data_IF_239127747148
#
_entry.id   IF_239127747148
#
_cell.length_a   1.000
_cell.length_b   1.000
_cell.length_c   1.000
_cell.angle_alpha   90.00
_cell.angle_beta   90.00
_cell.angle_gamma   90.00
#
_symmetry.space_group_name_H-M   'P 1'
#
loop_
_entity.id
_entity.type
_entity.pdbx_description
1 polymer ?
#
# COMPACT_ATOMS: atom_id res chain seq x y z
N UNK A 1 -4.81 7.83 -21.27
CA UNK A 1 -3.50 7.16 -20.41
C UNK A 1 -4.03 6.32 -19.15
N UNK A 2 -3.72 5.31 -18.84
CA UNK A 2 -3.71 4.41 -17.51
C UNK A 2 -3.32 5.46 -16.12
N UNK A 3 -4.57 5.52 -15.68
CA UNK A 3 -4.67 6.12 -14.37
C UNK A 3 -3.48 5.32 -13.58
N UNK A 4 -2.34 6.70 -13.41
CA UNK A 4 -1.68 6.11 -12.32
C UNK A 4 -1.87 7.09 -10.95
N UNK A 5 -2.05 6.06 -10.11
CA UNK A 5 -2.50 6.22 -8.73
C UNK A 5 -1.56 7.67 -8.20
N UNK A 6 -1.11 8.65 -7.53
CA UNK A 6 -0.32 9.79 -7.49
C UNK A 6 0.43 9.22 -6.19
N UNK A 7 1.92 9.52 -6.26
CA UNK A 7 2.79 9.08 -5.16
C UNK A 7 2.51 9.16 -3.79
N UNK A 8 1.74 10.08 -3.38
CA UNK A 8 0.81 11.06 -2.51
C UNK A 8 -0.01 9.96 -1.83
N UNK A 9 -1.12 9.38 -2.76
CA UNK A 9 -1.99 8.84 -2.27
C UNK A 9 -2.06 7.79 -1.89
N UNK A 10 -0.67 7.09 -2.51
CA UNK A 10 -0.45 5.68 -2.12
C UNK A 10 0.22 5.82 -0.55
N UNK A 11 1.60 6.78 -0.30
CA UNK A 11 1.90 6.80 1.14
C UNK A 11 0.80 7.37 2.24
N UNK A 12 -0.34 7.88 1.78
CA UNK A 12 -1.38 8.89 2.68
C UNK A 12 -1.94 7.69 2.70
N UNK A 13 -2.58 6.40 1.99
CA UNK A 13 -3.48 5.27 2.22
C UNK A 13 -1.99 4.04 2.85
N UNK A 14 -1.09 4.07 3.13
CA UNK A 14 -0.03 3.53 3.86
C UNK A 14 -0.26 4.23 5.52
N UNK A 15 -0.16 5.34 5.25
CA UNK A 15 0.46 6.27 6.78
C UNK A 15 -1.53 5.89 7.21
N UNK A 16 -2.63 5.56 6.99
CA UNK A 16 -3.89 4.74 7.36
C UNK A 16 -3.95 3.53 8.09
N UNK A 17 -2.92 2.89 8.17
CA UNK A 17 -2.79 1.72 8.46
C UNK A 17 -2.22 1.23 10.08
N UNK A 18 -2.76 1.19 10.50
CA UNK A 18 -2.41 1.21 11.99
C UNK A 18 -1.16 0.11 12.14
N UNK A 19 -0.26 0.52 13.12
CA UNK A 19 0.76 0.23 13.21
C UNK A 19 1.61 -0.32 12.51
N UNK A 20 1.77 -0.17 11.59
CA UNK A 20 2.82 -0.57 10.42
C UNK A 20 3.94 0.09 10.31
N UNK A 21 5.00 -0.76 10.99
CA UNK A 21 6.19 0.17 11.48
C UNK A 21 7.10 1.10 9.88
N UNK A 22 7.71 1.80 10.07
CA UNK A 22 8.70 2.46 8.91
C UNK A 22 8.98 2.13 8.23
N UNK A 23 10.23 0.73 7.89
CA UNK A 23 10.49 0.14 7.52
C UNK A 23 9.95 -0.84 6.39
N UNK A 24 8.83 -1.24 7.17
CA UNK A 24 7.51 -1.95 6.31
C UNK A 24 6.91 -1.06 5.62
N UNK A 25 6.68 0.24 5.89
CA UNK A 25 6.04 1.20 5.04
C UNK A 25 6.65 1.33 4.13
N UNK A 26 8.16 1.62 4.16
CA UNK A 26 9.02 1.91 3.21
C UNK A 26 8.71 0.92 1.90
N UNK A 27 9.27 -0.22 2.11
CA UNK A 27 9.23 -1.47 1.66
C UNK A 27 7.80 -1.67 0.49
N UNK A 28 7.06 -1.59 1.09
CA UNK A 28 5.62 -1.42 0.88
C UNK A 28 5.20 -0.68 -0.55
N UNK A 29 5.55 0.73 0.04
CA UNK A 29 5.46 2.18 -0.77
C UNK A 29 6.04 1.87 -2.07
N UNK A 30 7.40 1.09 -2.23
CA UNK A 30 8.46 0.69 -3.05
C UNK A 30 8.01 -0.18 -3.95
N UNK A 31 6.62 -1.09 -3.91
CA UNK A 31 5.88 -1.69 -4.27
C UNK A 31 4.57 -1.07 -5.21
N UNK A 32 4.27 -0.72 -4.15
CA UNK A 32 2.68 0.09 -4.58
C UNK A 32 3.09 1.39 -5.86
N UNK A 33 4.04 2.03 -5.63
CA UNK A 33 4.35 3.06 -6.25
C UNK A 33 4.51 2.37 -8.17
N UNK A 34 5.09 1.04 -8.23
CA UNK A 34 5.50 0.66 -9.68
C UNK A 34 4.84 -0.07 -10.44
N UNK A 35 3.41 -0.55 -8.88
CA UNK A 35 2.26 -1.96 -9.32
C UNK A 35 0.88 -1.08 -9.17
N UNK A 36 0.42 -0.21 -9.69
CA UNK A 36 -1.22 -0.02 -10.32
C UNK A 36 -1.73 -1.13 -9.35
N UNK A 37 -2.47 -2.52 -9.54
CA UNK A 37 -3.19 -3.72 -9.28
C UNK A 37 -2.41 -3.70 -8.04
N UNK A 38 -1.92 -3.86 -7.17
CA UNK A 38 -1.28 -4.30 -5.75
C UNK A 38 -2.06 -2.57 -5.25
N UNK A 39 -1.90 -1.65 -5.37
CA UNK A 39 -2.33 -0.60 -4.92
C UNK A 39 -4.10 -0.41 -4.86
N UNK A 40 -4.48 -0.70 -6.24
CA UNK A 40 -6.26 -1.28 -5.88
C UNK A 40 -6.36 -2.76 -5.31
N UNK A 41 -5.46 -3.28 -5.54
CA UNK A 41 -5.61 -4.78 -4.09
C UNK A 41 -5.94 -4.03 -2.53
N UNK A 42 -4.83 -3.60 -2.51
CA UNK A 42 -5.01 -2.68 -1.10
C UNK A 42 -6.09 -2.07 -1.02
N UNK A 43 -6.81 -1.25 -1.58
CA UNK A 43 -7.86 -0.36 -1.38
C UNK A 43 -9.17 -1.39 -1.27
N UNK A 44 -9.09 -2.70 -1.99
CA UNK A 44 -10.28 -3.06 -1.94
C UNK A 44 -10.47 -4.23 -0.93
N UNK A 45 -8.92 -4.54 -0.33
CA UNK A 45 -8.96 -5.20 1.51
C UNK A 45 -9.89 -3.97 2.75
N UNK A 46 -10.44 -4.96 3.17
CA UNK A 46 -10.99 -4.65 4.48
C UNK A 46 -9.35 -4.23 5.18
N UNK A 47 -9.91 -3.23 6.12
CA UNK A 47 -8.85 -2.48 6.83
C UNK A 47 -8.11 -3.66 7.82
N UNK A 48 -8.40 -4.46 8.07
CA UNK A 48 -8.23 -5.47 9.02
C UNK A 48 -7.27 -6.33 8.75
N UNK A 49 -7.33 -6.42 7.43
CA UNK A 49 -6.11 -7.04 6.60
C UNK A 49 -5.24 -6.76 6.05
N UNK A 50 -5.53 -4.97 5.98
CA UNK A 50 -4.59 -4.48 5.02
C UNK A 50 -3.04 -4.60 5.51
N UNK A 51 -2.55 -4.30 6.91
CA UNK A 51 -1.27 -4.71 7.18
C UNK A 51 -1.04 -6.30 7.13
N UNK A 52 -1.52 -7.19 7.33
CA UNK A 52 -1.12 -8.62 7.52
C UNK A 52 -0.81 -9.22 5.97
N UNK A 53 -1.74 -8.15 4.93
CA UNK A 53 -1.45 -8.47 3.78
C UNK A 53 -0.34 -7.71 2.97
N UNK A 54 -0.21 -7.01 3.58
CA UNK A 54 1.53 -5.46 3.49
C UNK A 54 2.66 -6.40 3.50
N UNK A 55 2.38 -7.29 4.84
CA UNK A 55 3.79 -7.96 5.52
C UNK A 55 3.84 -9.34 4.54
N UNK A 56 3.13 -9.62 3.98
CA UNK A 56 2.58 -10.44 3.10
C UNK A 56 3.69 -10.21 1.19
N UNK A 57 3.88 -9.22 1.19
CA UNK A 57 4.54 -8.87 0.20
C UNK A 57 6.03 -8.85 0.01
N UNK A 58 6.69 -10.15 -0.53
CA UNK A 58 8.06 -10.13 -0.94
C UNK A 58 8.88 -9.16 -2.14
#
# INVERSE_FOLDING_TARGET
MPKVTPPTEILAALKKVPDLEDSDMLRAYGKLIVNERLFEALMALPEELRKPWLLTID
#
